data_IF_255848391540
#
_entry.id   IF_255848391540
#
_cell.length_a   1.000
_cell.length_b   1.000
_cell.length_c   1.000
_cell.angle_alpha   90.00
_cell.angle_beta   90.00
_cell.angle_gamma   90.00
#
_symmetry.space_group_name_H-M   'P 1'
#
loop_
_entity.id
_entity.type
_entity.pdbx_description
1 polymer ?
#
# COMPACT_ATOMS: atom_id res chain seq x y z
N UNK A 1 4.13 6.70 0.32
CA UNK A 1 4.14 6.92 -1.34
C UNK A 1 3.28 6.06 -1.77
N UNK A 2 2.47 6.07 -2.68
CA UNK A 2 1.73 5.06 -3.87
C UNK A 2 1.99 5.13 -5.13
N UNK A 3 2.79 3.72 -5.16
CA UNK A 3 3.45 3.99 -6.63
C UNK A 3 2.46 2.47 -7.49
N UNK A 4 2.83 2.65 -8.91
CA UNK A 4 2.78 0.95 -9.61
C UNK A 4 4.17 0.74 -10.81
N UNK A 5 3.75 0.65 -12.07
CA UNK A 5 4.57 0.33 -12.82
C UNK A 5 5.36 -1.46 -13.17
N UNK A 6 5.33 -1.94 -11.92
CA UNK A 6 5.69 -3.00 -11.42
C UNK A 6 4.95 -4.55 -12.39
N UNK A 7 4.12 -4.15 -11.85
CA UNK A 7 2.72 -5.12 -11.88
C UNK A 7 2.80 -6.31 -10.69
N UNK A 8 3.39 -6.22 -9.43
CA UNK A 8 3.77 -6.86 -8.39
C UNK A 8 3.18 -5.62 -6.97
N UNK A 9 2.54 -6.06 -6.27
CA UNK A 9 2.17 -5.70 -5.56
C UNK A 9 3.69 -5.64 -4.03
N UNK A 10 3.18 -4.54 -3.43
CA UNK A 10 4.61 -4.55 -2.20
C UNK A 10 4.14 -3.47 -1.44
N UNK A 11 5.12 -4.08 -0.01
CA UNK A 11 5.00 -3.05 0.92
C UNK A 11 6.39 -2.68 1.57
N UNK A 12 6.91 -1.85 1.54
CA UNK A 12 8.55 -1.88 1.69
C UNK A 12 8.33 -0.21 2.54
N UNK A 13 8.95 -0.81 3.93
CA UNK A 13 8.93 0.21 5.68
C UNK A 13 9.78 1.30 5.09
N UNK A 14 9.87 2.11 5.98
CA UNK A 14 11.09 2.92 5.90
C UNK A 14 12.00 2.70 6.25
N UNK A 15 13.12 3.03 5.94
CA UNK A 15 14.53 3.02 6.44
C UNK A 15 15.54 3.97 6.09
N UNK A 16 16.80 3.68 6.49
CA UNK A 16 17.73 5.26 6.81
C UNK A 16 17.63 5.69 4.80
N UNK A 17 18.01 4.74 4.04
CA UNK A 17 17.70 5.04 2.52
C UNK A 17 16.59 5.77 1.93
N UNK A 18 15.26 5.27 2.55
CA UNK A 18 14.28 5.78 2.27
C UNK A 18 13.02 6.06 3.41
N UNK A 19 13.16 7.35 3.73
CA UNK A 19 12.35 7.49 5.02
C UNK A 19 10.56 7.67 5.00
N UNK A 20 10.48 6.82 4.13
CA UNK A 20 9.30 6.58 3.75
C UNK A 20 8.40 5.23 3.48
N UNK A 21 7.10 4.88 4.19
CA UNK A 21 6.35 3.34 3.83
C UNK A 21 6.25 3.42 1.97
N UNK A 22 6.34 3.19 0.77
CA UNK A 22 5.88 3.29 0.04
C UNK A 22 5.23 1.19 -0.07
N UNK A 23 3.71 1.88 -0.42
CA UNK A 23 3.48 1.08 -1.13
C UNK A 23 2.73 0.56 -2.75
N UNK A 24 3.26 -0.40 -3.25
CA UNK A 24 2.98 -0.23 -4.68
C UNK A 24 1.94 -1.18 -5.26
N UNK A 25 0.66 -0.79 -6.49
CA UNK A 25 -0.12 -1.43 -6.32
C UNK A 25 0.18 -2.86 -7.33
N UNK A 26 -0.63 -3.75 -7.14
CA UNK A 26 -0.28 -4.46 -8.61
C UNK A 26 -0.52 -5.04 -9.79
N UNK A 27 -0.80 -5.90 -10.87
CA UNK A 27 -1.00 -6.02 -11.87
C UNK A 27 -1.98 -5.71 -12.50
N UNK A 28 -2.45 -5.08 -13.48
CA UNK A 28 -3.64 -4.51 -14.45
C UNK A 28 -5.03 -5.97 -14.49
N UNK A 29 -4.30 -7.40 -14.57
CA UNK A 29 -4.91 -8.60 -14.46
C UNK A 29 -6.20 -8.93 -13.28
N UNK A 30 -6.73 -9.67 -13.63
CA UNK A 30 -7.44 -9.79 -12.19
C UNK A 30 -7.02 -10.66 -11.21
N UNK A 31 -6.25 -11.41 -11.11
CA UNK A 31 -5.19 -12.12 -9.96
C UNK A 31 -4.67 -11.37 -9.55
N UNK A 32 -3.89 -10.41 -10.20
CA UNK A 32 -2.69 -9.48 -9.91
C UNK A 32 -3.27 -8.23 -9.13
N UNK A 33 -4.30 -8.12 -9.45
CA UNK A 33 -5.36 -6.32 -9.42
C UNK A 33 -5.30 -6.12 -7.63
N UNK A 34 -5.13 -5.18 -7.29
CA UNK A 34 -5.42 -4.81 -6.13
C UNK A 34 -6.10 -3.33 -5.41
N UNK A 35 -6.55 -3.37 -4.62
CA UNK A 35 -7.00 -2.09 -4.20
C UNK A 35 -6.26 -1.48 -3.10
N UNK A 36 -5.55 0.02 -3.06
CA UNK A 36 -5.32 0.15 -2.36
C UNK A 36 -6.01 1.44 -1.09
N UNK A 37 -6.82 1.67 -0.06
CA UNK A 37 -7.29 2.38 0.84
C UNK A 37 -6.82 3.05 1.59
N UNK A 38 -6.47 4.42 1.48
CA UNK A 38 -5.78 5.52 2.79
C UNK A 38 -7.35 6.00 3.44
N UNK A 39 -6.74 6.16 4.77
CA UNK A 39 -7.34 7.10 5.75
C UNK A 39 -6.43 7.72 6.59
N UNK A 40 -7.04 9.22 6.69
CA UNK A 40 -6.70 10.03 7.38
C UNK A 40 -7.53 10.19 8.44
N UNK A 41 -6.61 10.54 9.78
CA UNK A 41 -7.10 11.45 10.95
C UNK A 41 -6.12 12.85 11.46
N UNK A 42 -6.31 13.55 12.30
CA UNK A 42 -5.38 14.20 12.67
C UNK A 42 -4.24 13.73 13.53
N UNK A 43 -3.98 12.11 13.63
CA UNK A 43 -3.27 11.83 14.23
C UNK A 43 -2.83 10.78 13.25
N UNK A 44 -2.91 10.15 12.73
CA UNK A 44 -2.86 8.78 11.84
C UNK A 44 -2.76 8.69 10.36
N UNK A 45 -1.94 8.28 9.27
CA UNK A 45 -2.11 7.92 8.33
C UNK A 45 -2.50 6.31 7.85
N UNK A 46 -3.72 5.92 7.93
CA UNK A 46 -3.48 4.20 7.72
C UNK A 46 -3.02 4.48 5.79
N UNK A 47 -3.18 3.26 5.32
CA UNK A 47 -2.76 2.81 3.87
C UNK A 47 -3.26 1.24 4.50
N UNK A 48 -4.13 0.51 3.71
CA UNK A 48 -4.57 -0.56 3.17
C UNK A 48 -4.56 -1.31 2.19
N UNK A 49 -4.15 -2.47 1.78
CA UNK A 49 -3.88 -2.88 0.33
C UNK A 49 -4.83 -4.10 0.63
N UNK A 50 -5.45 -4.59 -0.57
CA UNK A 50 -6.30 -5.76 -0.74
C UNK A 50 -6.30 -6.00 -1.74
N UNK A 51 -6.59 -7.11 -2.41
CA UNK A 51 -7.12 -7.65 -3.90
C UNK A 51 -8.52 -7.59 -4.08
N UNK A 52 -8.81 -8.11 -5.14
CA UNK A 52 -10.34 -7.08 -5.49
C UNK A 52 -11.67 -8.22 -5.01
N UNK A 53 -10.96 -9.57 -4.29
CA UNK A 53 -12.10 -10.24 -3.19
C UNK A 53 -12.15 -9.59 -2.04
N UNK A 54 -11.51 -8.51 -2.15
CA UNK A 54 -11.55 -7.61 -0.31
C UNK A 54 -10.47 -8.51 1.04
N UNK A 55 -9.49 -9.43 0.43
CA UNK A 55 -8.80 -10.11 1.09
C UNK A 55 -7.46 -9.03 1.45
N UNK A 56 -7.06 -8.54 2.65
CA UNK A 56 -5.71 -7.76 3.17
C UNK A 56 -4.51 -8.80 2.31
N UNK A 57 -3.60 -8.05 1.45
CA UNK A 57 -2.74 -7.96 1.82
C UNK A 57 -1.32 -7.55 2.02
N UNK A 58 -1.48 -6.44 2.62
CA UNK A 58 -0.42 -6.00 3.76
C UNK A 58 -1.40 -4.44 4.25
N UNK A 59 -1.27 -3.94 5.35
CA UNK A 59 -1.45 -2.61 6.26
C UNK A 59 -0.25 -2.07 6.97
N UNK A 60 -0.28 -0.57 6.59
CA UNK A 60 0.83 0.47 7.37
C UNK A 60 0.06 1.83 7.94
N UNK A 61 0.68 2.02 9.05
CA UNK A 61 -0.23 3.27 9.37
C UNK A 61 1.43 4.00 10.26
N UNK A 62 1.42 5.07 9.86
CA UNK A 62 2.19 6.34 10.71
C UNK A 62 1.58 7.21 11.60
N UNK A 63 1.63 7.62 12.63
CA UNK A 63 1.51 8.30 13.29
C UNK A 63 1.99 9.74 13.04
N UNK A 64 0.79 11.17 12.80
CA UNK A 64 1.45 12.27 12.85
C UNK A 64 1.98 12.99 13.77
#
# INVERSE_FOLDING_TARGET
MVSGHTHRHGLFLPNKHRPYAQMVGGGPKPDAATLIRGEVTARRLTLTMSDLSGRELAAWSALA
#
